data_IF_700730467339
#
_entry.id   IF_700730467339
#
_cell.length_a   1.000
_cell.length_b   1.000
_cell.length_c   1.000
_cell.angle_alpha   90.00
_cell.angle_beta   90.00
_cell.angle_gamma   90.00
#
_symmetry.space_group_name_H-M   'P 1'
#
loop_
_entity.id
_entity.type
_entity.pdbx_description
1 polymer ?
#
# COMPACT_ATOMS: atom_id res chain seq x y z
N UNK A 1 27.92 1.07 -21.50
CA UNK A 1 27.55 1.19 -21.16
C UNK A 1 26.82 0.50 -20.89
N UNK A 2 26.68 -0.23 -20.09
CA UNK A 2 25.58 -0.92 -20.27
C UNK A 2 24.61 -0.36 -19.98
N UNK A 3 24.14 -0.13 -20.40
CA UNK A 3 22.39 0.49 -20.02
C UNK A 3 21.82 -0.41 -19.47
N UNK A 4 21.95 -1.82 -20.02
CA UNK A 4 21.11 -2.63 -19.66
C UNK A 4 21.97 -3.69 -18.16
N UNK A 5 22.67 -2.78 -17.74
CA UNK A 5 22.86 -3.23 -16.01
C UNK A 5 21.72 -3.29 -14.95
N UNK A 6 21.25 -4.38 -14.79
CA UNK A 6 20.19 -4.25 -13.73
C UNK A 6 20.73 -3.26 -12.55
N UNK A 7 21.89 -3.18 -11.92
CA UNK A 7 22.20 -2.73 -11.08
C UNK A 7 21.94 -0.64 -11.00
N UNK A 8 21.68 -0.42 -12.12
CA UNK A 8 21.62 0.74 -12.32
C UNK A 8 20.06 1.16 -12.75
N UNK A 9 19.76 0.16 -12.41
CA UNK A 9 17.91 0.62 -12.74
C UNK A 9 17.78 1.01 -11.60
N UNK A 10 16.71 2.10 -11.41
CA UNK A 10 16.16 2.53 -10.25
C UNK A 10 14.98 1.66 -9.37
N UNK A 11 15.22 1.45 -8.42
CA UNK A 11 14.25 0.38 -7.16
C UNK A 11 13.49 1.66 -6.49
N UNK A 12 12.38 0.92 -6.50
CA UNK A 12 11.37 1.52 -5.44
C UNK A 12 11.17 0.61 -4.03
N UNK A 13 10.78 0.85 -3.14
CA UNK A 13 9.59 0.41 -2.04
C UNK A 13 8.50 1.49 -1.95
N UNK A 14 7.28 0.27 -2.33
CA UNK A 14 6.04 0.63 -2.17
C UNK A 14 5.87 0.53 -0.79
N UNK A 15 5.09 1.77 -0.46
CA UNK A 15 3.86 2.14 0.90
C UNK A 15 2.77 2.03 0.48
N UNK A 16 1.67 1.30 0.74
CA UNK A 16 0.34 0.99 0.73
C UNK A 16 -0.29 1.40 2.02
N UNK A 17 -0.76 2.99 2.20
CA UNK A 17 -1.36 2.85 3.25
C UNK A 17 -2.87 2.71 3.24
N UNK A 18 -3.19 1.66 4.53
CA UNK A 18 -4.93 0.93 4.14
C UNK A 18 -5.10 1.76 5.22
N UNK A 19 -6.53 2.61 5.10
CA UNK A 19 -7.47 3.20 5.85
C UNK A 19 -8.75 2.29 6.00
N UNK A 20 -9.59 2.17 7.00
CA UNK A 20 -11.27 1.41 6.53
C UNK A 20 -11.84 2.31 5.79
N UNK A 21 -12.23 2.16 5.44
CA UNK A 21 -13.51 3.02 4.61
C UNK A 21 -14.91 3.09 5.52
N UNK A 22 -14.64 5.06 5.92
CA UNK A 22 -15.69 5.32 6.75
C UNK A 22 -17.23 5.54 6.23
N UNK A 23 -17.78 5.49 6.12
CA UNK A 23 -19.56 5.78 5.91
C UNK A 23 -19.54 7.12 5.38
N UNK A 24 -18.93 8.04 5.89
CA UNK A 24 -18.81 9.52 5.44
C UNK A 24 -17.66 9.79 4.17
N UNK A 25 -16.55 8.93 3.98
CA UNK A 25 -16.04 8.86 2.66
C UNK A 25 -16.35 7.77 1.83
N UNK A 26 -17.45 7.50 2.19
CA UNK A 26 -17.69 5.77 1.02
C UNK A 26 -19.11 6.63 0.41
N UNK A 27 -18.82 6.83 -1.15
CA UNK A 27 -20.08 6.55 -1.79
C UNK A 27 -21.02 6.12 -1.83
N UNK A 28 -20.45 4.55 -1.75
CA UNK A 28 -21.07 3.36 -1.75
C UNK A 28 -21.74 3.17 -0.39
N UNK A 29 -23.21 3.70 -0.06
CA UNK A 29 -23.81 3.18 0.91
C UNK A 29 -23.57 1.89 1.22
N UNK A 30 -22.70 1.42 1.54
CA UNK A 30 -22.47 0.01 2.13
C UNK A 30 -22.58 -0.37 3.31
N UNK A 31 -22.78 -1.68 3.79
CA UNK A 31 -22.82 -2.13 5.41
C UNK A 31 -21.57 -2.11 5.55
N UNK A 32 -21.03 -2.06 6.65
CA UNK A 32 -19.61 -2.12 7.43
C UNK A 32 -18.75 -3.18 6.42
N UNK A 33 -19.48 -4.47 6.51
CA UNK A 33 -18.82 -5.68 6.10
C UNK A 33 -18.20 -5.74 4.65
N UNK A 34 -19.32 -4.90 3.86
CA UNK A 34 -19.53 -4.81 3.04
C UNK A 34 -17.51 -3.91 2.29
N UNK A 35 -17.84 -3.21 3.09
CA UNK A 35 -16.75 -1.62 3.11
C UNK A 35 -15.37 -2.21 3.29
N UNK A 36 -15.29 -3.35 4.32
CA UNK A 36 -14.61 -3.81 4.78
C UNK A 36 -13.50 -4.94 3.59
N UNK A 37 -14.41 -5.73 3.07
CA UNK A 37 -14.30 -6.65 2.15
C UNK A 37 -13.96 -6.07 1.09
N UNK A 38 -14.48 -4.79 0.14
CA UNK A 38 -13.83 -3.71 -0.41
C UNK A 38 -12.62 -3.58 0.08
N UNK A 39 -12.40 -2.82 1.11
CA UNK A 39 -10.71 -2.52 1.21
C UNK A 39 -9.72 -3.27 1.51
N UNK A 40 -10.04 -4.71 1.69
CA UNK A 40 -9.40 -5.97 1.75
C UNK A 40 -9.19 -6.21 0.14
N UNK A 41 -9.79 -6.24 -0.55
CA UNK A 41 -9.85 -6.80 -1.95
C UNK A 41 -8.78 -5.56 -2.80
N UNK A 42 -9.44 -4.10 -2.81
CA UNK A 42 -8.23 -3.35 -3.15
C UNK A 42 -6.64 -3.44 -2.82
N UNK A 43 -6.87 -3.89 -1.63
CA UNK A 43 -5.29 -3.57 -0.84
C UNK A 43 -4.53 -4.48 -1.38
N UNK A 44 -5.21 -5.59 -1.85
CA UNK A 44 -4.52 -6.96 -2.31
C UNK A 44 -4.41 -7.12 -3.86
N UNK A 45 -5.64 -6.29 -4.82
CA UNK A 45 -5.25 -6.22 -5.82
C UNK A 45 -3.81 -5.03 -6.35
N UNK A 46 -3.56 -4.13 -5.17
CA UNK A 46 -2.87 -3.06 -5.46
C UNK A 46 -1.03 -3.56 -5.25
N UNK A 47 -1.24 -4.44 -4.19
CA UNK A 47 -0.30 -5.54 -3.34
C UNK A 47 0.49 -6.24 -4.50
N UNK A 48 -0.79 -6.78 -5.21
CA UNK A 48 -0.16 -7.99 -6.83
C UNK A 48 0.17 -6.95 -7.84
N UNK A 49 -0.07 -6.25 -8.04
CA UNK A 49 0.19 -5.11 -9.15
C UNK A 49 1.33 -4.64 -8.86
N UNK A 50 1.85 -4.39 -7.68
CA UNK A 50 3.06 -4.06 -7.46
C UNK A 50 4.18 -5.02 -7.52
N UNK A 51 3.76 -5.98 -6.74
CA UNK A 51 4.77 -7.16 -7.02
C UNK A 51 4.98 -7.52 -8.14
N UNK A 52 4.40 -7.39 -9.09
CA UNK A 52 4.86 -7.27 -10.24
C UNK A 52 4.97 -6.89 -11.61
N UNK A 53 5.98 -5.27 -10.95
CA UNK A 53 6.10 -4.46 -11.55
C UNK A 53 7.78 -4.07 -11.06
N UNK A 54 8.95 -4.45 -12.09
CA UNK A 54 10.33 -4.26 -12.21
C UNK A 54 10.64 -3.81 -11.21
N UNK A 55 10.51 -2.25 -11.61
CA UNK A 55 10.93 -1.46 -10.30
C UNK A 55 10.85 -0.98 -8.88
N UNK A 56 9.52 -2.32 -8.57
CA UNK A 56 9.52 -2.06 -6.99
C UNK A 56 9.83 -3.40 -6.55
N UNK A 57 10.78 -2.98 -5.68
CA UNK A 57 11.57 -4.25 -4.97
C UNK A 57 11.30 -4.66 -3.71
N UNK A 58 10.16 -4.01 -3.55
CA UNK A 58 9.56 -4.49 -1.98
C UNK A 58 8.30 -3.58 -1.85
N UNK A 59 7.38 -3.97 -1.19
CA UNK A 59 5.70 -3.79 -0.32
C UNK A 59 6.16 -3.49 0.53
N UNK A 60 5.54 -2.21 1.18
CA UNK A 60 5.36 -2.15 2.84
C UNK A 60 4.04 -2.03 2.72
N UNK A 61 3.42 -2.37 3.86
CA UNK A 61 1.38 -2.31 3.70
C UNK A 61 1.50 -1.43 5.35
N UNK A 62 1.10 -0.64 5.50
CA UNK A 62 0.90 0.35 6.74
C UNK A 62 -1.28 -0.12 7.01
N UNK A 63 -0.83 -0.57 8.06
CA UNK A 63 -2.17 -0.99 8.35
C UNK A 63 -2.77 -1.01 10.28
N UNK A 64 -3.74 -0.83 10.23
CA UNK A 64 -3.94 -2.06 11.82
C UNK A 64 -4.95 -2.63 11.48
N UNK A 65 -5.28 -2.96 10.70
CA UNK A 65 -6.31 -4.06 10.11
C UNK A 65 -5.74 -5.51 10.01
N UNK A 66 -6.12 -6.52 11.16
CA UNK A 66 -5.22 -7.75 11.40
C UNK A 66 -5.97 -8.43 9.80
N UNK A 67 -6.50 -8.49 9.25
CA UNK A 67 -6.94 -9.39 8.61
C UNK A 67 -5.88 -8.68 6.95
N UNK A 68 -6.23 -7.41 6.72
CA UNK A 68 -5.06 -6.86 5.87
C UNK A 68 -3.60 -7.30 6.23
N UNK A 69 -3.04 -7.17 7.38
CA UNK A 69 -1.82 -7.62 7.74
C UNK A 69 -1.65 -9.22 7.56
N UNK A 70 -2.44 -10.29 7.77
CA UNK A 70 -2.42 -11.14 7.78
C UNK A 70 -2.38 -11.69 6.17
N UNK A 71 -3.25 -11.24 5.36
CA UNK A 71 -2.92 -11.46 3.68
C UNK A 71 -1.97 -10.68 3.30
N UNK A 72 -1.27 -9.63 3.66
CA UNK A 72 -0.20 -9.03 3.08
C UNK A 72 1.06 -9.84 3.40
N UNK A 73 0.82 -9.84 4.64
CA UNK A 73 2.52 -11.32 4.73
C UNK A 73 2.48 -12.11 4.00
N UNK A 74 1.29 -13.02 3.81
CA UNK A 74 0.93 -14.40 2.81
C UNK A 74 2.04 -13.51 1.65
N UNK A 75 1.44 -12.51 1.08
CA UNK A 75 1.94 -12.32 -0.36
C UNK A 75 3.39 -11.95 -0.48
N UNK A 76 3.84 -11.73 1.19
CA UNK A 76 5.60 -11.28 0.94
C UNK A 76 5.74 -9.87 0.93
N UNK A 77 4.61 -9.36 1.55
CA UNK A 77 4.47 -7.57 2.21
C UNK A 77 5.36 -7.57 3.61
N UNK A 78 6.03 -6.37 3.73
CA UNK A 78 5.86 -6.08 5.20
C UNK A 78 5.26 -5.05 5.68
N UNK A 79 4.89 -6.13 6.76
CA UNK A 79 3.61 -4.72 7.58
C UNK A 79 4.31 -3.94 8.71
N UNK A 80 3.45 -2.97 8.34
CA UNK A 80 4.13 -1.95 9.51
C UNK A 80 2.68 -1.29 10.19
N UNK A 81 2.37 -1.55 11.20
CA UNK A 81 1.26 -1.19 12.17
C UNK A 81 0.87 0.37 12.22
N UNK A 82 -0.08 0.39 11.47
CA UNK A 82 -0.89 2.25 11.77
C UNK A 82 -0.91 2.62 13.00
N UNK A 83 -0.59 3.95 13.62
CA UNK A 83 -0.56 3.51 14.79
C UNK A 83 -1.76 3.93 15.32
N UNK A 84 -2.92 3.94 14.56
CA UNK A 84 -3.81 4.22 15.02
C UNK A 84 -4.53 5.61 15.57
N UNK A 85 -4.22 6.52 13.88
CA UNK A 85 -4.53 7.79 14.03
C UNK A 85 -5.32 7.62 13.03
N UNK A 86 -6.27 8.63 12.81
CA UNK A 86 -7.27 8.81 12.03
C UNK A 86 -6.79 9.57 10.30
N UNK A 87 -5.79 9.76 10.46
CA UNK A 87 -5.04 10.33 9.54
C UNK A 87 -3.96 9.57 8.44
N UNK A 88 -4.51 9.91 7.16
CA UNK A 88 -3.85 9.06 5.92
C UNK A 88 -2.57 9.56 6.19
N UNK A 89 -1.86 10.98 6.55
CA UNK A 89 -0.53 11.37 6.28
C UNK A 89 -0.15 10.54 7.46
N UNK A 90 -0.47 10.60 8.63
CA UNK A 90 -0.03 9.59 9.54
C UNK A 90 0.68 8.24 9.49
N UNK A 91 -0.07 7.60 8.82
CA UNK A 91 0.04 6.57 7.85
C UNK A 91 1.34 6.06 7.17
N UNK A 92 1.26 7.43 5.97
CA UNK A 92 2.32 7.18 4.95
C UNK A 92 3.52 8.04 5.51
N UNK A 93 3.37 9.06 6.58
CA UNK A 93 4.74 8.95 7.12
C UNK A 93 5.43 8.13 7.85
N UNK A 94 4.57 7.18 8.56
CA UNK A 94 4.72 5.51 9.00
C UNK A 94 5.34 4.59 8.27
N UNK A 95 5.30 4.62 6.84
CA UNK A 95 5.74 3.94 6.00
C UNK A 95 6.61 4.28 5.43
N UNK A 96 6.91 5.41 4.74
CA UNK A 96 7.77 6.04 4.55
C UNK A 96 9.39 6.54 5.64
N UNK A 97 9.03 6.45 6.45
CA UNK A 97 9.97 6.29 7.79
C UNK A 97 10.69 5.01 7.75
N UNK A 98 9.78 4.00 7.40
CA UNK A 98 10.12 2.37 7.68
C UNK A 98 10.91 2.06 6.28
N UNK A 99 10.62 2.38 4.88
CA UNK A 99 10.98 2.36 3.85
C UNK A 99 12.67 2.70 3.92
N UNK A 100 12.72 4.18 4.07
CA UNK A 100 13.89 4.70 4.17
C UNK A 100 14.86 4.59 5.23
N UNK A 101 14.58 4.25 6.44
CA UNK A 101 15.20 3.05 7.36
C UNK A 101 15.86 1.90 6.84
N UNK A 102 15.12 1.07 6.23
CA UNK A 102 15.37 -0.33 5.45
C UNK A 102 16.06 0.14 4.42
N UNK A 103 16.16 0.65 3.83
CA UNK A 103 16.73 0.50 2.42
C UNK A 103 16.89 2.46 1.80
N UNK A 104 17.67 2.50 2.19
CA UNK A 104 18.08 4.46 2.17
C UNK A 104 18.04 4.90 0.82
N UNK A 105 18.77 3.53 0.08
CA UNK A 105 19.29 4.31 -1.33
C UNK A 105 17.84 4.01 -2.48
N UNK A 106 17.10 3.60 -2.24
CA UNK A 106 15.80 3.24 -3.20
C UNK A 106 14.56 4.34 -2.87
N UNK A 107 14.24 4.78 -3.85
CA UNK A 107 12.73 5.80 -4.05
C UNK A 107 11.67 5.17 -3.26
N UNK A 108 10.86 5.79 -2.79
CA UNK A 108 9.67 5.37 -2.06
C UNK A 108 8.55 6.02 -3.05
N UNK A 109 7.65 4.74 -3.58
CA UNK A 109 6.25 5.27 -3.84
C UNK A 109 5.47 4.84 -3.23
N UNK A 110 4.58 6.12 -2.95
CA UNK A 110 3.19 5.81 -2.25
C UNK A 110 2.12 5.80 -3.05
N UNK A 111 1.52 4.62 -2.50
CA UNK A 111 0.17 4.00 -3.67
C UNK A 111 -0.76 3.74 -2.82
N UNK A 112 -1.93 5.05 -2.10
CA UNK A 112 -3.10 4.49 -1.78
C UNK A 112 -3.82 3.55 -2.06
N UNK A 113 -4.37 2.66 -1.10
CA UNK A 113 -4.93 1.26 -1.37
C UNK A 113 -6.84 1.52 -1.61
N UNK A 114 -6.86 2.99 -0.81
CA UNK A 114 -8.21 3.51 -0.78
C UNK A 114 -8.84 4.54 -1.57
N UNK A 115 -8.57 4.31 -2.98
CA UNK A 115 -9.16 4.69 -3.95
C UNK A 115 -9.68 3.79 -4.74
N UNK A 116 -10.53 3.30 -4.21
CA UNK A 116 -11.50 2.51 -5.03
C UNK A 116 -12.75 3.49 -6.65
N UNK A 117 -12.38 4.21 -6.19
CA UNK A 117 -13.51 5.14 -7.54
C UNK A 117 -12.56 5.69 -8.11
N UNK A 118 -11.35 5.38 -8.45
CA UNK A 118 -10.27 4.99 -9.60
C UNK A 118 -10.82 4.38 -10.92
N UNK A 119 -11.36 5.40 -11.83
CA UNK A 119 -12.06 3.62 -12.73
C UNK A 119 -11.20 4.83 -14.13
N UNK A 120 -10.68 3.97 -14.82
CA UNK A 120 -10.15 4.57 -16.60
C UNK A 120 -11.23 5.44 -16.82
N UNK A 121 -12.61 5.37 -16.80
CA UNK A 121 -13.23 6.68 -17.32
C UNK A 121 -13.61 7.84 -16.60
N UNK A 122 -13.33 7.76 -15.45
CA UNK A 122 -13.32 9.06 -14.71
C UNK A 122 -12.22 10.20 -14.80
#
# INVERSE_FOLDING_TARGET
MDDADPALVPLFTAVIPVKPLTAAKSRLALPAEARRGFMLAFALDTLVALTTCDAVARVIIVTADPDVAAAATRHGALVVTDPDTTDLNDAITVGVGAALRQHPHEGVLVVPADLPCLRPTD
#
